data_IF_955514410014
#
_entry.id   IF_955514410014
#
_cell.length_a   1.000
_cell.length_b   1.000
_cell.length_c   1.000
_cell.angle_alpha   90.00
_cell.angle_beta   90.00
_cell.angle_gamma   90.00
#
_symmetry.space_group_name_H-M   'P 1'
#
loop_
_entity.id
_entity.type
_entity.pdbx_description
1 polymer ?
#
# COMPACT_ATOMS: atom_id res chain seq x y z
N UNK A 1 93.98 36.38 67.46
CA UNK A 1 94.48 35.25 67.18
C UNK A 1 93.86 33.88 67.63
N UNK A 2 93.16 33.53 67.48
CA UNK A 2 92.83 32.50 65.74
C UNK A 2 91.67 32.03 65.78
N UNK A 3 90.37 31.93 64.84
CA UNK A 3 90.42 32.67 64.14
C UNK A 3 88.78 32.43 63.58
N UNK A 4 88.69 33.18 62.53
CA UNK A 4 86.91 32.79 61.84
C UNK A 4 86.41 31.81 60.90
N UNK A 5 85.71 30.95 60.82
CA UNK A 5 85.55 30.81 60.04
C UNK A 5 83.70 30.78 59.16
N UNK A 6 83.36 31.35 58.00
CA UNK A 6 82.06 31.28 57.58
C UNK A 6 81.09 30.29 57.22
N UNK A 7 80.26 30.75 56.65
CA UNK A 7 79.34 29.79 56.31
C UNK A 7 78.74 28.81 57.37
N UNK A 8 77.43 29.18 57.72
CA UNK A 8 76.26 28.17 58.04
C UNK A 8 74.92 29.64 57.85
N UNK A 9 74.85 29.68 56.53
CA UNK A 9 73.89 29.31 55.63
C UNK A 9 71.91 29.66 55.75
N UNK A 10 71.91 30.29 55.31
CA UNK A 10 70.52 31.11 55.96
C UNK A 10 69.22 29.60 55.49
N UNK A 11 68.85 29.67 56.50
CA UNK A 11 67.77 28.76 56.92
C UNK A 11 66.47 29.78 56.66
N UNK A 12 66.32 30.32 56.08
CA UNK A 12 64.50 30.85 55.78
C UNK A 12 63.50 30.89 56.81
N UNK A 13 62.95 31.95 57.37
CA UNK A 13 61.97 32.43 57.82
C UNK A 13 60.78 31.89 56.92
N UNK A 14 60.15 31.20 56.35
CA UNK A 14 59.58 30.08 55.60
C UNK A 14 59.03 29.37 55.93
N UNK A 15 58.22 29.69 57.18
CA UNK A 15 56.97 28.80 57.30
C UNK A 15 56.35 29.54 56.29
N UNK A 16 56.44 29.50 54.52
CA UNK A 16 55.60 29.26 53.54
C UNK A 16 54.17 28.56 53.48
N UNK A 17 53.63 29.12 53.82
CA UNK A 17 52.16 28.76 53.58
C UNK A 17 52.31 28.19 52.03
N UNK A 18 52.57 26.32 52.47
CA UNK A 18 52.03 25.34 51.41
C UNK A 18 50.79 25.36 51.24
N UNK A 19 50.21 26.37 50.50
CA UNK A 19 49.09 26.26 50.08
C UNK A 19 48.93 25.08 49.34
N UNK A 20 48.66 24.18 49.69
CA UNK A 20 48.75 22.81 48.91
C UNK A 20 47.46 23.11 48.22
N UNK A 21 47.90 23.62 46.79
CA UNK A 21 46.76 23.90 46.22
C UNK A 21 45.73 22.63 45.71
N UNK A 22 44.63 22.00 46.31
CA UNK A 22 44.32 20.53 46.40
C UNK A 22 43.47 21.38 45.27
N UNK A 23 43.47 20.73 43.71
CA UNK A 23 42.43 20.33 42.83
C UNK A 23 41.81 19.57 43.16
N UNK A 24 40.66 20.07 44.02
CA UNK A 24 39.66 19.34 44.32
C UNK A 24 38.45 18.75 43.28
N UNK A 25 37.80 18.49 42.21
CA UNK A 25 37.00 18.29 41.16
C UNK A 25 35.80 17.45 42.44
N UNK A 26 34.89 17.98 41.55
CA UNK A 26 33.31 17.81 42.27
C UNK A 26 33.28 16.43 41.63
N UNK A 27 32.51 15.84 41.70
CA UNK A 27 31.76 14.41 41.51
C UNK A 27 31.10 14.83 40.39
N UNK A 28 30.53 13.94 39.16
CA UNK A 28 29.66 14.28 38.11
C UNK A 28 28.73 14.71 38.09
N UNK A 29 28.19 15.88 37.37
CA UNK A 29 26.68 16.46 37.81
C UNK A 29 26.22 16.00 36.47
N UNK A 30 25.33 14.87 36.60
CA UNK A 30 24.74 13.98 35.80
C UNK A 30 24.63 13.84 34.35
N UNK A 31 23.68 13.98 33.38
CA UNK A 31 24.06 14.20 32.04
C UNK A 31 23.47 15.41 31.26
N UNK A 32 23.88 15.97 30.25
CA UNK A 32 23.49 16.91 29.87
C UNK A 32 22.41 16.49 28.70
N UNK A 33 21.33 17.08 28.78
CA UNK A 33 20.06 17.00 27.56
C UNK A 33 20.18 18.03 26.81
N UNK A 34 19.85 17.80 25.26
CA UNK A 34 19.27 18.09 24.25
C UNK A 34 18.02 18.25 23.82
N UNK A 35 17.61 19.10 23.07
CA UNK A 35 16.06 19.06 22.20
C UNK A 35 15.46 17.29 21.87
N UNK A 36 14.43 17.39 21.38
CA UNK A 36 13.94 16.09 21.19
C UNK A 36 14.17 16.51 19.22
N UNK A 37 14.56 15.37 18.48
CA UNK A 37 14.32 15.31 17.19
C UNK A 37 12.67 15.53 16.99
N UNK A 38 12.68 16.95 15.68
CA UNK A 38 11.15 16.53 15.23
C UNK A 38 11.10 16.43 13.74
N UNK A 39 10.45 15.84 13.04
CA UNK A 39 10.08 15.88 11.23
C UNK A 39 8.82 16.85 10.98
N UNK A 40 9.39 17.38 10.42
CA UNK A 40 8.45 18.17 9.22
C UNK A 40 8.57 18.00 7.84
N UNK A 41 7.24 17.83 6.92
CA UNK A 41 7.28 17.63 5.84
C UNK A 41 7.65 18.84 4.69
N UNK A 42 8.17 18.39 3.67
CA UNK A 42 8.41 19.40 2.58
C UNK A 42 7.55 20.77 1.89
N UNK A 43 6.12 19.84 2.40
CA UNK A 43 5.24 21.08 1.57
C UNK A 43 4.99 22.20 2.67
N UNK A 44 4.36 23.72 1.50
CA UNK A 44 4.13 24.44 2.18
C UNK A 44 3.23 25.06 2.67
N UNK A 45 3.31 25.29 4.32
CA UNK A 45 3.06 25.34 5.18
C UNK A 45 2.84 23.97 6.49
N UNK A 46 3.47 22.88 5.94
CA UNK A 46 4.40 21.74 7.05
C UNK A 46 4.52 22.22 8.69
N UNK A 47 3.67 21.57 9.05
CA UNK A 47 3.96 21.86 10.74
C UNK A 47 4.74 20.66 11.25
N UNK A 48 4.83 20.62 12.50
CA UNK A 48 5.83 19.53 13.66
C UNK A 48 5.00 18.68 13.11
N UNK A 49 5.83 16.96 13.47
CA UNK A 49 5.41 15.72 13.54
C UNK A 49 4.64 15.51 12.35
N UNK A 50 5.12 16.14 11.07
CA UNK A 50 4.67 15.91 9.78
C UNK A 50 5.53 15.16 8.92
N UNK A 51 4.83 14.70 7.44
CA UNK A 51 5.85 14.57 6.76
C UNK A 51 5.01 14.43 4.96
N UNK A 52 5.54 14.63 4.22
CA UNK A 52 4.85 14.70 2.61
C UNK A 52 4.79 14.03 1.60
N UNK A 53 4.36 13.64 0.72
CA UNK A 53 4.44 12.74 -0.57
C UNK A 53 4.53 13.05 -1.62
N UNK A 54 4.74 12.22 -3.06
CA UNK A 54 4.74 12.14 -4.33
C UNK A 54 4.43 11.21 -4.35
N UNK A 55 3.45 11.33 -5.86
CA UNK A 55 3.84 9.76 -6.58
C UNK A 55 4.07 10.12 -8.39
N UNK A 56 4.94 9.80 -8.55
CA UNK A 56 5.75 9.28 -9.87
C UNK A 56 5.07 9.50 -11.13
N UNK A 57 3.77 8.91 -10.81
CA UNK A 57 3.02 8.38 -11.90
C UNK A 57 3.53 7.51 -12.84
N UNK A 58 4.85 6.54 -12.92
CA UNK A 58 4.96 5.83 -14.27
C UNK A 58 4.26 4.66 -14.57
N UNK A 59 3.43 4.31 -13.57
CA UNK A 59 1.87 3.69 -15.17
C UNK A 59 1.24 4.32 -15.61
N UNK A 60 1.67 5.33 -15.74
CA UNK A 60 0.14 6.28 -17.00
C UNK A 60 -0.97 6.92 -15.84
N UNK A 61 -0.61 6.30 -14.81
CA UNK A 61 -2.40 6.53 -14.27
C UNK A 61 -2.56 7.67 -13.31
N UNK A 62 -2.90 9.13 -13.72
CA UNK A 62 -3.08 10.11 -12.48
C UNK A 62 -4.54 10.12 -11.67
N UNK A 63 -5.48 9.47 -12.47
CA UNK A 63 -6.51 9.45 -11.36
C UNK A 63 -6.71 8.61 -10.14
N UNK A 64 -5.89 7.50 -10.07
CA UNK A 64 -6.01 6.49 -8.91
C UNK A 64 -3.88 6.06 -8.98
N UNK A 65 -4.06 5.64 -7.76
CA UNK A 65 -2.87 5.00 -7.30
C UNK A 65 -2.42 3.88 -8.07
N UNK A 66 -1.56 3.19 -8.64
CA UNK A 66 -1.44 2.64 -9.38
C UNK A 66 -0.20 1.61 -9.74
N UNK A 67 -0.07 -0.27 -9.72
CA UNK A 67 0.63 -0.94 -9.68
C UNK A 67 1.87 -0.28 -10.88
N UNK A 68 3.15 0.01 -10.30
CA UNK A 68 4.53 0.56 -11.24
C UNK A 68 4.50 1.91 -11.12
N UNK A 69 3.83 2.97 -10.26
CA UNK A 69 3.90 4.19 -9.72
C UNK A 69 4.78 4.10 -8.06
N UNK A 70 5.55 5.29 -8.51
CA UNK A 70 6.86 5.24 -7.31
C UNK A 70 6.10 6.66 -6.67
N UNK A 71 5.81 6.48 -5.18
CA UNK A 71 5.26 6.83 -4.34
C UNK A 71 6.91 7.43 -3.45
N UNK A 72 7.29 8.94 -3.22
CA UNK A 72 8.34 9.16 -2.52
C UNK A 72 8.38 9.67 -1.48
N UNK A 73 8.39 9.79 -0.22
CA UNK A 73 8.21 9.96 1.32
C UNK A 73 9.52 11.27 1.55
N UNK A 74 9.04 12.45 1.80
CA UNK A 74 9.83 13.71 1.92
C UNK A 74 9.90 14.40 3.45
N UNK A 75 10.90 14.54 3.93
CA UNK A 75 11.15 15.26 5.05
C UNK A 75 11.67 16.16 5.15
N UNK A 76 11.72 17.15 6.62
CA UNK A 76 13.11 17.61 6.89
C UNK A 76 13.23 17.39 8.46
N UNK A 77 14.15 16.80 8.93
CA UNK A 77 14.64 17.18 10.37
C UNK A 77 14.76 18.36 10.92
N UNK A 78 14.24 18.67 11.80
CA UNK A 78 14.56 19.79 12.76
C UNK A 78 15.05 19.49 13.99
N UNK A 79 16.24 19.31 14.97
CA UNK A 79 17.13 19.40 15.68
C UNK A 79 18.01 21.15 16.10
N UNK A 80 17.47 21.66 17.60
CA UNK A 80 17.99 22.56 18.26
C UNK A 80 19.57 22.78 18.28
N UNK A 81 20.49 21.37 18.27
CA UNK A 81 21.61 21.00 18.69
C UNK A 81 22.26 20.87 17.23
N UNK A 82 21.96 20.79 16.27
CA UNK A 82 22.22 19.91 14.56
C UNK A 82 22.20 18.78 14.39
N UNK A 83 21.80 17.98 15.47
CA UNK A 83 22.24 16.73 15.19
C UNK A 83 21.51 16.09 14.04
N UNK A 84 22.72 14.73 13.44
CA UNK A 84 22.48 14.34 12.07
C UNK A 84 21.75 13.20 12.34
N UNK A 85 20.43 13.57 11.14
CA UNK A 85 19.13 12.57 10.62
C UNK A 85 19.85 11.31 10.68
N UNK A 86 18.98 10.41 11.30
CA UNK A 86 19.04 9.02 10.68
C UNK A 86 17.24 8.18 10.93
N UNK A 87 16.53 9.16 10.50
CA UNK A 87 14.80 8.83 10.76
C UNK A 87 14.82 7.68 9.25
N UNK A 88 15.05 7.58 8.25
CA UNK A 88 15.04 6.93 7.11
C UNK A 88 15.35 5.59 7.38
N UNK A 89 16.33 5.31 7.93
CA UNK A 89 16.38 3.98 8.71
C UNK A 89 15.21 2.96 10.07
N UNK A 90 13.86 4.35 9.90
CA UNK A 90 12.95 3.69 10.56
C UNK A 90 12.13 3.58 10.01
N UNK A 91 11.82 3.96 8.58
CA UNK A 91 10.76 3.62 7.97
C UNK A 91 10.06 2.56 7.45
N UNK A 92 8.88 2.63 7.74
CA UNK A 92 8.16 1.05 6.77
C UNK A 92 7.09 1.46 6.25
N UNK A 93 6.97 0.68 5.03
CA UNK A 93 5.51 0.91 4.59
C UNK A 93 5.19 -0.26 5.13
N UNK A 94 3.59 0.04 4.70
CA UNK A 94 2.57 -0.90 4.62
C UNK A 94 1.32 -0.43 3.73
N UNK A 95 0.34 -2.23 4.10
CA UNK A 95 -0.72 -1.94 3.55
C UNK A 95 -2.24 -1.99 3.80
N UNK A 96 -2.89 -1.56 4.43
CA UNK A 96 -4.43 -1.21 4.56
C UNK A 96 -5.27 -1.88 3.69
N UNK A 97 -6.60 -2.97 4.46
CA UNK A 97 -7.86 -2.75 3.48
C UNK A 97 -8.45 -2.08 3.62
N UNK A 98 -8.69 -1.03 4.33
CA UNK A 98 -9.81 0.05 4.15
C UNK A 98 -9.14 1.62 4.45
N UNK A 99 -7.88 1.55 4.53
CA UNK A 99 -7.54 2.92 4.91
C UNK A 99 -6.87 3.26 6.40
N UNK A 100 -7.60 2.10 7.51
CA UNK A 100 -7.30 2.24 8.58
C UNK A 100 -6.92 1.77 9.53
N UNK A 101 -7.17 0.28 8.80
CA UNK A 101 -6.91 -1.47 10.12
C UNK A 101 -6.23 -2.08 8.79
N UNK A 102 -5.88 -3.62 9.46
CA UNK A 102 -5.66 -4.87 8.89
C UNK A 102 -3.83 -4.19 8.00
N UNK A 103 -3.01 -3.96 9.00
CA UNK A 103 -1.84 -3.55 8.32
C UNK A 103 -1.01 -4.60 8.10
N UNK A 104 -0.57 -4.54 6.92
CA UNK A 104 0.14 -5.59 6.06
C UNK A 104 1.86 -5.15 5.86
N UNK A 105 2.73 -5.22 6.30
CA UNK A 105 3.82 -4.77 6.59
C UNK A 105 5.06 -4.91 5.44
N UNK A 106 5.23 -4.17 4.26
CA UNK A 106 5.75 -4.71 3.18
C UNK A 106 7.61 -4.31 3.84
N UNK A 107 8.14 -5.40 4.03
CA UNK A 107 9.08 -5.52 4.58
C UNK A 107 10.61 -5.67 3.90
N UNK A 108 10.41 -5.74 2.38
CA UNK A 108 10.86 -5.33 1.31
C UNK A 108 11.65 -4.13 1.27
N UNK A 109 11.19 -2.83 1.65
CA UNK A 109 10.99 -1.51 1.51
C UNK A 109 11.17 -0.90 2.93
N UNK A 110 11.58 -1.45 4.39
CA UNK A 110 11.97 -1.05 5.45
C UNK A 110 13.72 -0.35 4.85
N UNK A 111 13.33 1.01 5.47
CA UNK A 111 14.13 1.81 5.69
C UNK A 111 14.69 2.19 4.19
N UNK A 112 13.71 2.87 3.54
CA UNK A 112 13.76 3.46 2.25
C UNK A 112 12.35 4.36 2.32
N UNK A 113 13.01 5.87 1.79
CA UNK A 113 12.11 6.91 1.09
C UNK A 113 11.24 6.68 -0.24
N UNK A 114 11.26 5.90 -0.59
CA UNK A 114 10.95 5.35 -1.73
C UNK A 114 10.25 3.77 -2.05
N UNK A 115 8.84 3.71 -2.85
CA UNK A 115 8.24 2.94 -2.93
C UNK A 115 7.81 2.50 -3.85
N UNK A 116 7.94 1.72 -4.67
CA UNK A 116 7.08 1.59 -6.00
C UNK A 116 6.30 0.50 -5.83
N UNK A 117 5.02 0.54 -6.68
CA UNK A 117 3.72 -0.30 -6.24
C UNK A 117 4.26 -1.64 -6.81
N UNK A 118 3.00 -2.58 -6.19
CA UNK A 118 3.72 -3.84 -6.13
C UNK A 118 2.43 -4.37 -6.91
N UNK A 119 2.13 -5.67 -7.52
CA UNK A 119 0.79 -6.33 -7.49
C UNK A 119 0.23 -6.75 -6.58
N UNK A 120 0.86 -7.05 -5.33
CA UNK A 120 0.73 -7.59 -4.11
C UNK A 120 -0.10 -6.32 -2.91
N UNK A 121 -0.28 -5.29 -3.98
CA UNK A 121 -0.88 -3.69 -2.88
C UNK A 121 -1.80 -3.47 -4.04
N UNK A 122 -2.63 -4.14 -5.11
CA UNK A 122 -3.98 -3.73 -5.63
C UNK A 122 -4.95 -4.26 -4.56
N UNK A 123 -6.00 -3.33 -5.10
CA UNK A 123 -6.93 -2.79 -3.83
C UNK A 123 -6.64 -3.09 -2.58
N UNK A 124 -5.56 -2.82 -1.89
CA UNK A 124 -5.47 -2.07 -0.98
C UNK A 124 -4.68 -0.46 -0.86
N UNK A 125 -4.56 0.22 0.29
CA UNK A 125 -4.57 1.58 0.23
C UNK A 125 -2.96 1.65 1.17
N UNK A 126 -2.13 2.46 0.60
CA UNK A 126 -0.95 2.34 0.96
C UNK A 126 -0.51 3.32 2.15
N UNK A 127 0.38 2.38 3.21
CA UNK A 127 0.78 3.83 4.48
C UNK A 127 2.31 3.47 5.13
N UNK A 128 2.17 4.20 5.84
CA UNK A 128 3.62 4.13 6.58
C UNK A 128 3.92 4.56 7.70
N UNK A 129 4.91 4.28 8.03
CA UNK A 129 5.18 4.66 10.04
C UNK A 129 6.95 4.88 9.77
N UNK A 130 7.05 5.86 10.32
CA UNK A 130 8.53 6.76 10.60
C UNK A 130 8.65 7.05 12.28
N UNK A 131 9.85 6.56 12.61
CA UNK A 131 10.24 7.69 13.89
C UNK A 131 11.42 8.30 13.66
N UNK A 132 10.48 9.74 14.20
CA UNK A 132 12.02 10.71 14.36
C UNK A 132 13.40 10.51 15.53
N UNK A 133 14.56 10.32 14.23
CA UNK A 133 15.50 9.36 15.15
C UNK A 133 16.47 10.15 14.18
N UNK A 134 17.76 10.55 15.60
CA UNK A 134 19.16 11.26 15.54
C UNK A 134 20.30 10.45 15.50
N UNK A 135 21.71 10.33 14.79
CA UNK A 135 22.34 9.73 15.14
C UNK A 135 23.59 10.17 16.26
N UNK A 136 23.64 11.24 16.80
CA UNK A 136 24.12 12.08 17.55
C UNK A 136 22.85 12.74 18.63
N UNK A 137 23.66 13.06 19.63
CA UNK A 137 22.67 13.58 21.13
C UNK A 137 21.95 13.09 21.82
N UNK A 138 21.63 13.21 22.81
CA UNK A 138 20.50 13.03 23.65
C UNK A 138 19.22 13.73 24.31
N UNK A 139 18.15 13.71 23.82
CA UNK A 139 17.36 12.46 24.17
C UNK A 139 17.45 12.33 22.24
N UNK A 140 17.94 10.90 21.68
CA UNK A 140 18.16 10.49 20.47
C UNK A 140 16.95 10.19 19.85
N UNK A 141 15.46 10.31 19.72
CA UNK A 141 13.89 9.69 19.53
C UNK A 141 12.94 10.90 19.89
N UNK A 142 12.42 11.05 18.75
CA UNK A 142 11.21 11.86 19.08
C UNK A 142 10.18 10.79 19.09
N UNK A 143 9.41 11.39 18.17
CA UNK A 143 7.70 10.46 17.72
C UNK A 143 7.80 9.39 17.40
N UNK A 144 6.26 8.78 16.88
CA UNK A 144 6.77 7.53 15.98
C UNK A 144 4.92 8.05 15.11
N UNK A 145 5.21 8.13 13.74
CA UNK A 145 4.69 8.97 12.91
C UNK A 145 3.87 7.94 12.12
N UNK A 146 2.60 7.68 12.07
CA UNK A 146 2.22 6.14 11.05
C UNK A 146 0.79 7.37 10.66
N UNK A 147 0.94 7.22 8.94
CA UNK A 147 -0.33 7.70 8.25
C UNK A 147 -0.93 6.08 7.65
N UNK A 148 -1.78 5.85 7.79
CA UNK A 148 -2.88 4.83 7.86
C UNK A 148 -2.88 4.55 6.02
N UNK A 149 -3.45 5.93 5.48
CA UNK A 149 -3.71 6.24 4.14
C UNK A 149 -2.93 7.18 3.38
N UNK A 150 -1.84 6.94 2.56
CA UNK A 150 -1.34 8.51 2.16
C UNK A 150 -1.95 9.49 1.34
N UNK A 151 -3.15 9.09 1.03
CA UNK A 151 -3.89 9.71 0.20
C UNK A 151 -4.53 10.40 0.86
N UNK A 152 -4.61 10.13 2.05
CA UNK A 152 -4.93 11.11 3.01
C UNK A 152 -4.56 12.40 3.77
N UNK A 153 -3.07 12.27 3.97
CA UNK A 153 -2.28 12.78 4.07
C UNK A 153 -2.08 14.66 4.17
N UNK A 154 -2.28 15.23 3.42
CA UNK A 154 -2.04 16.30 2.33
C UNK A 154 -2.64 16.01 0.72
N UNK A 155 -3.63 17.14 1.16
CA UNK A 155 -4.14 17.33 -0.58
C UNK A 155 -3.36 17.89 -1.98
N UNK A 156 -1.96 18.40 -1.49
CA UNK A 156 -0.83 19.07 -1.82
C UNK A 156 0.10 17.89 -2.61
N UNK A 157 0.22 16.68 -2.07
CA UNK A 157 1.25 15.36 -2.02
C UNK A 157 1.07 14.66 -3.33
N UNK A 158 -0.06 15.44 -4.29
CA UNK A 158 -0.36 14.72 -5.34
C UNK A 158 -0.57 12.92 -5.59
N UNK A 159 -1.27 12.79 -4.48
CA UNK A 159 -1.60 11.37 -4.26
C UNK A 159 -3.12 10.95 -4.73
N UNK A 160 -3.06 10.41 -5.53
CA UNK A 160 -5.24 9.94 -6.30
C UNK A 160 -5.19 9.04 -4.57
N UNK A 161 -6.76 9.19 -4.87
CA UNK A 161 -7.41 8.65 -3.60
C UNK A 161 -6.63 6.77 -4.02
N UNK A 162 -6.50 5.88 -2.56
CA UNK A 162 -6.72 5.27 -2.91
C UNK A 162 -7.73 4.09 -3.03
N UNK A 163 -8.23 2.71 -2.90
CA UNK A 163 -6.67 1.96 -3.28
C UNK A 163 -6.27 1.67 -4.38
N UNK A 164 -4.90 0.75 -4.16
CA UNK A 164 -3.75 0.68 -5.47
C UNK A 164 -4.90 0.23 -7.09
N UNK A 165 -5.05 0.65 -7.70
CA UNK A 165 -5.51 0.13 -8.76
C UNK A 165 -4.50 -0.83 -9.85
N UNK A 166 -4.98 -1.61 -10.71
CA UNK A 166 -4.08 -1.86 -11.96
C UNK A 166 -3.22 -2.79 -11.92
N UNK A 167 -3.63 -4.06 -10.80
CA UNK A 167 -2.77 -5.12 -10.56
C UNK A 167 -3.41 -6.09 -11.64
N UNK A 168 -2.40 -7.26 -11.84
CA UNK A 168 -3.87 -8.03 -12.66
C UNK A 168 -4.33 -9.02 -11.69
N UNK A 169 -5.88 -9.37 -12.97
CA UNK A 169 -6.86 -10.06 -12.56
C UNK A 169 -7.14 -10.79 -12.83
N UNK A 170 -7.24 -12.47 -12.33
CA UNK A 170 -7.90 -13.74 -12.67
C UNK A 170 -9.84 -13.69 -12.16
N UNK A 171 -10.09 -14.41 -13.51
CA UNK A 171 -11.53 -14.24 -13.18
C UNK A 171 -12.01 -16.02 -13.41
N UNK A 172 -13.34 -16.07 -12.48
CA UNK A 172 -13.65 -17.42 -12.79
C UNK A 172 -15.48 -16.97 -12.69
N UNK A 173 -16.16 -18.24 -13.75
CA UNK A 173 -17.31 -18.04 -13.29
C UNK A 173 -17.79 -20.00 -12.78
N UNK A 174 -18.07 -19.42 -11.52
CA UNK A 174 -19.12 -20.52 -10.87
C UNK A 174 -19.98 -20.75 -10.42
N UNK A 175 -20.33 -22.39 -10.59
CA UNK A 175 -21.91 -22.39 -9.98
C UNK A 175 -22.33 -22.12 -8.38
N UNK A 176 -23.27 -21.17 -7.81
CA UNK A 176 -23.39 -21.45 -6.59
C UNK A 176 -23.88 -22.45 -5.65
N UNK A 177 -23.84 -23.57 -6.79
CA UNK A 177 -24.26 -25.17 -5.91
C UNK A 177 -22.63 -25.09 -5.57
N UNK A 178 -21.79 -24.81 -6.39
CA UNK A 178 -20.54 -25.56 -6.47
C UNK A 178 -19.29 -24.66 -6.46
N UNK A 179 -18.53 -23.45 -5.46
CA UNK A 179 -18.27 -22.53 -5.46
C UNK A 179 -17.06 -22.22 -5.88
N UNK A 180 -16.59 -23.66 -5.64
CA UNK A 180 -14.94 -23.62 -5.88
C UNK A 180 -14.50 -24.56 -7.45
N UNK A 181 -15.16 -24.90 -8.14
CA UNK A 181 -15.02 -25.09 -9.38
C UNK A 181 -15.36 -24.11 -10.61
N UNK A 182 -14.09 -23.33 -11.19
CA UNK A 182 -14.08 -22.57 -12.09
C UNK A 182 -14.58 -23.47 -13.66
N UNK A 183 -15.70 -22.93 -14.00
CA UNK A 183 -16.19 -23.53 -15.18
C UNK A 183 -15.31 -22.88 -16.47
N UNK A 184 -14.79 -21.84 -16.53
CA UNK A 184 -13.95 -20.76 -17.83
C UNK A 184 -12.90 -21.98 -17.87
N UNK A 185 -13.13 -22.09 -19.72
CA UNK A 185 -12.22 -22.70 -20.35
C UNK A 185 -12.03 -24.59 -19.87
N UNK A 186 -13.13 -25.04 -18.50
CA UNK A 186 -13.24 -26.22 -18.07
C UNK A 186 -13.55 -27.04 -19.24
N UNK A 187 -12.83 -28.17 -19.85
CA UNK A 187 -13.48 -28.81 -21.06
C UNK A 187 -15.01 -29.61 -20.31
N UNK A 188 -15.90 -29.97 -21.26
CA UNK A 188 -17.39 -30.17 -21.09
C UNK A 188 -17.78 -29.94 -19.89
N UNK A 189 -18.11 -28.38 -18.94
CA UNK A 189 -18.35 -27.23 -18.34
C UNK A 189 -20.51 -27.76 -18.58
N UNK A 190 -21.00 -28.11 -18.17
CA UNK A 190 -22.24 -28.40 -18.26
C UNK A 190 -23.21 -27.21 -17.44
N UNK A 191 -23.63 -26.49 -17.99
CA UNK A 191 -24.82 -25.35 -17.01
C UNK A 191 -26.18 -25.67 -17.17
N UNK A 192 -26.33 -25.88 -15.91
CA UNK A 192 -27.39 -26.64 -15.48
C UNK A 192 -28.90 -25.47 -15.18
N UNK A 193 -29.90 -25.62 -15.84
CA UNK A 193 -31.16 -24.94 -15.73
C UNK A 193 -31.65 -24.68 -14.07
N UNK A 194 -32.44 -23.40 -13.57
CA UNK A 194 -32.61 -23.60 -12.45
C UNK A 194 -31.37 -23.05 -11.53
N UNK A 195 -30.49 -23.41 -11.90
CA UNK A 195 -28.97 -22.74 -10.84
C UNK A 195 -28.66 -21.58 -11.07
N UNK A 196 -28.00 -20.91 -10.11
CA UNK A 196 -27.11 -19.38 -10.45
C UNK A 196 -25.87 -19.79 -10.20
N UNK A 197 -25.22 -18.71 -11.36
CA UNK A 197 -23.83 -18.44 -11.35
C UNK A 197 -23.46 -16.90 -11.01
N UNK A 198 -22.28 -17.30 -10.42
CA UNK A 198 -21.17 -15.94 -10.09
C UNK A 198 -20.43 -16.15 -10.66
N UNK A 199 -20.10 -14.61 -11.14
CA UNK A 199 -18.40 -14.29 -11.40
C UNK A 199 -18.07 -13.31 -10.48
N UNK A 200 -16.82 -14.49 -10.62
CA UNK A 200 -15.42 -14.15 -9.14
C UNK A 200 -14.38 -13.37 -9.65
N UNK A 201 -13.62 -12.10 -9.64
CA UNK A 201 -12.59 -11.32 -9.93
C UNK A 201 -11.75 -11.17 -8.73
N UNK A 202 -10.51 -11.26 -9.28
CA UNK A 202 -9.66 -11.42 -8.06
C UNK A 202 -8.09 -10.33 -8.14
N UNK A 203 -7.37 -9.86 -7.33
CA UNK A 203 -6.20 -9.27 -8.00
C UNK A 203 -4.77 -10.55 -7.66
N UNK A 204 -5.05 -11.41 -8.92
CA UNK A 204 -3.96 -12.59 -9.01
C UNK A 204 -2.61 -11.91 -8.80
N UNK A 205 -1.84 -12.22 -7.38
CA UNK A 205 -1.26 -11.91 -7.42
C UNK A 205 0.26 -12.25 -8.18
N UNK A 206 0.42 -13.52 -8.06
CA UNK A 206 1.29 -14.42 -8.33
C UNK A 206 0.76 -15.19 -10.57
N UNK A 207 0.05 -14.63 -9.91
CA UNK A 207 -0.72 -15.22 -11.70
C UNK A 207 -0.89 -16.34 -12.37
N UNK A 208 -1.17 -17.61 -11.46
CA UNK A 208 -1.29 -19.00 -11.26
C UNK A 208 -2.90 -19.08 -11.57
N UNK A 209 -4.08 -18.22 -11.89
CA UNK A 209 -4.98 -18.25 -12.33
C UNK A 209 -5.78 -19.35 -11.50
N UNK A 210 -5.68 -19.53 -10.11
CA UNK A 210 -6.13 -19.78 -8.26
C UNK A 210 -6.32 -18.78 -7.51
N UNK A 211 -7.76 -18.69 -6.94
CA UNK A 211 -7.55 -17.86 -5.88
C UNK A 211 -7.06 -18.11 -4.74
N UNK A 212 -6.10 -17.45 -4.32
CA UNK A 212 -5.31 -17.87 -3.37
C UNK A 212 -5.48 -17.38 -2.01
N UNK A 213 -4.78 -18.20 -1.01
CA UNK A 213 -5.69 -16.99 0.62
C UNK A 213 -4.71 -16.28 0.56
N UNK A 214 -5.46 -15.18 0.86
CA UNK A 214 -4.98 -13.59 0.73
C UNK A 214 -4.36 -12.83 0.05
N UNK A 215 -5.46 -13.72 -1.43
CA UNK A 215 -5.46 -12.51 -2.76
C UNK A 215 -6.93 -11.71 -2.91
N UNK A 216 -7.04 -10.80 -3.32
CA UNK A 216 -8.44 -9.60 -2.62
C UNK A 216 -9.42 -9.40 -3.94
N UNK A 217 -10.16 -9.83 -3.24
CA UNK A 217 -11.80 -9.86 -4.20
C UNK A 217 -11.75 -8.34 -5.08
N UNK A 218 -11.54 -8.18 -6.37
CA UNK A 218 -11.49 -7.05 -7.07
C UNK A 218 -12.93 -6.94 -7.31
N UNK A 219 -13.88 -7.58 -7.14
CA UNK A 219 -15.46 -7.16 -7.50
C UNK A 219 -16.13 -5.56 -7.81
N UNK A 220 -15.90 -4.97 -5.97
CA UNK A 220 -15.71 -3.64 -6.17
C UNK A 220 -15.52 -2.59 -7.13
N UNK A 221 -14.18 -2.73 -7.79
CA UNK A 221 -13.32 -2.26 -8.85
C UNK A 221 -13.68 -2.48 -9.76
N UNK A 222 -14.60 -3.41 -10.47
CA UNK A 222 -15.11 -3.91 -11.68
C UNK A 222 -16.62 -3.62 -11.79
N UNK A 223 -16.92 -3.57 -13.03
CA UNK A 223 -18.24 -3.38 -13.58
C UNK A 223 -18.27 -5.01 -14.12
N UNK A 224 -19.53 -5.58 -14.23
CA UNK A 224 -19.77 -6.53 -15.39
C UNK A 224 -21.23 -6.97 -15.92
N UNK A 225 -21.51 -7.46 -17.14
CA UNK A 225 -22.41 -7.70 -17.60
C UNK A 225 -22.44 -9.49 -18.06
N UNK A 226 -23.37 -10.28 -18.02
CA UNK A 226 -23.07 -11.75 -18.15
C UNK A 226 -23.89 -11.20 -19.99
N UNK A 227 -23.14 -12.16 -20.71
CA UNK A 227 -23.18 -12.66 -22.63
C UNK A 227 -23.41 -13.62 -22.44
N UNK A 228 -24.38 -14.64 -23.64
CA UNK A 228 -24.47 -15.63 -23.79
C UNK A 228 -24.35 -15.91 -25.38
N UNK A 229 -23.18 -16.69 -25.45
CA UNK A 229 -22.03 -16.66 -26.63
C UNK A 229 -22.62 -17.58 -27.52
N UNK A 230 -22.32 -17.88 -28.73
CA UNK A 230 -22.43 -18.50 -29.68
C UNK A 230 -24.35 -18.51 -30.28
N UNK A 231 -24.68 -19.81 -30.79
CA UNK A 231 -26.23 -19.81 -31.12
C UNK A 231 -27.07 -20.70 -30.24
N UNK A 232 -28.08 -20.73 -30.13
CA UNK A 232 -29.08 -21.50 -29.77
C UNK A 232 -29.03 -23.16 -30.36
N UNK A 233 -29.66 -24.10 -29.56
CA UNK A 233 -28.91 -25.57 -29.91
C UNK A 233 -29.64 -25.53 -31.27
N UNK A 234 -31.02 -25.54 -31.66
CA UNK A 234 -32.19 -25.81 -32.10
C UNK A 234 -32.41 -24.75 -33.35
N UNK A 235 -32.75 -23.71 -32.87
CA UNK A 235 -33.10 -22.37 -33.69
C UNK A 235 -32.17 -21.68 -34.44
N UNK A 236 -30.70 -21.86 -34.33
CA UNK A 236 -29.86 -20.94 -34.63
C UNK A 236 -29.90 -19.50 -33.88
N UNK A 237 -31.02 -19.12 -33.20
CA UNK A 237 -30.65 -17.65 -32.56
C UNK A 237 -29.70 -17.02 -32.17
N UNK A 238 -28.96 -16.01 -32.53
CA UNK A 238 -27.88 -15.74 -32.20
C UNK A 238 -27.90 -15.50 -30.89
N UNK A 239 -26.60 -15.24 -29.89
CA UNK A 239 -26.50 -14.61 -28.40
C UNK A 239 -25.82 -13.39 -28.84
N UNK A 240 -26.23 -12.93 -27.24
CA UNK A 240 -26.17 -11.41 -26.70
C UNK A 240 -25.98 -11.55 -25.29
N UNK A 241 -25.84 -9.82 -25.24
CA UNK A 241 -26.05 -9.66 -23.19
C UNK A 241 -27.61 -9.95 -23.10
N UNK A 242 -26.96 -10.37 -21.70
CA UNK A 242 -28.06 -10.52 -20.56
C UNK A 242 -28.89 -9.33 -20.58
N UNK A 243 -30.20 -9.05 -20.20
CA UNK A 243 -30.59 -8.12 -19.32
C UNK A 243 -30.23 -7.96 -18.30
N UNK A 244 -30.59 -6.02 -18.45
CA UNK A 244 -29.53 -5.14 -17.28
C UNK A 244 -30.10 -5.16 -15.92
N UNK A 245 -30.89 -6.14 -15.91
CA UNK A 245 -31.69 -6.29 -14.29
C UNK A 245 -30.47 -7.03 -14.05
N UNK A 246 -29.76 -7.58 -14.39
CA UNK A 246 -28.94 -9.00 -14.21
C UNK A 246 -27.06 -8.15 -14.10
N UNK A 247 -27.13 -6.99 -14.48
CA UNK A 247 -25.64 -6.20 -14.57
C UNK A 247 -24.99 -6.48 -12.89
N UNK A 248 -24.11 -6.90 -12.79
CA UNK A 248 -22.98 -6.89 -11.82
C UNK A 248 -23.87 -7.80 -10.42
N UNK A 249 -24.42 -8.84 -10.76
CA UNK A 249 -25.05 -9.85 -10.47
C UNK A 249 -24.88 -11.19 -10.54
N UNK A 250 -25.24 -12.28 -9.83
CA UNK A 250 -25.63 -13.48 -9.82
C UNK A 250 -26.85 -14.02 -10.78
N UNK A 251 -25.82 -14.81 -11.88
CA UNK A 251 -27.19 -15.11 -12.58
C UNK A 251 -28.01 -16.68 -12.73
N UNK A 252 -28.88 -16.35 -12.45
CA UNK A 252 -30.03 -17.52 -12.54
C UNK A 252 -30.77 -17.65 -14.02
N UNK A 253 -30.01 -18.88 -14.31
CA UNK A 253 -30.42 -19.62 -15.47
C UNK A 253 -31.89 -20.43 -14.93
N UNK A 254 -32.90 -19.20 -16.36
CA UNK A 254 -34.65 -19.63 -16.23
C UNK A 254 -34.84 -21.57 -16.01
N UNK A 255 -35.57 -22.16 -15.92
CA UNK A 255 -36.00 -23.61 -16.25
C UNK A 255 -36.55 -23.84 -16.89
N UNK A 256 -37.68 -22.23 -17.69
CA UNK A 256 -38.49 -22.59 -18.92
C UNK A 256 -37.97 -21.83 -20.03
N UNK A 257 -38.04 -21.94 -21.07
CA UNK A 257 -38.12 -21.30 -22.58
C UNK A 257 -39.18 -20.40 -22.41
N UNK A 258 -40.02 -20.27 -21.82
CA UNK A 258 -41.01 -18.79 -21.37
C UNK A 258 -40.51 -17.60 -20.57
N UNK A 259 -39.54 -18.51 -19.31
CA UNK A 259 -38.47 -17.41 -18.32
C UNK A 259 -37.64 -17.07 -19.00
N UNK A 260 -37.07 -17.63 -19.80
CA UNK A 260 -35.65 -17.68 -20.83
C UNK A 260 -35.38 -15.82 -20.33
N UNK A 261 -36.24 -15.27 -21.31
CA UNK A 261 -36.72 -13.67 -21.79
C UNK A 261 -36.16 -12.69 -20.55
N UNK A 262 -36.79 -13.48 -19.04
CA UNK A 262 -36.51 -12.23 -17.95
C UNK A 262 -34.45 -12.42 -17.57
N UNK A 263 -34.27 -12.76 -18.53
CA UNK A 263 -32.89 -13.19 -18.11
C UNK A 263 -32.16 -12.58 -19.72
N UNK A 264 -32.73 -13.00 -20.74
CA UNK A 264 -32.01 -13.01 -22.11
C UNK A 264 -33.23 -12.33 -22.94
N UNK A 265 -33.56 -10.91 -23.33
CA UNK A 265 -34.61 -9.88 -24.13
C UNK A 265 -34.66 -10.79 -25.54
N UNK A 266 -33.74 -11.35 -25.91
CA UNK A 266 -33.59 -12.15 -27.47
C UNK A 266 -33.87 -13.14 -27.48
N UNK A 267 -34.15 -14.10 -26.06
CA UNK A 267 -34.23 -15.84 -26.00
C UNK A 267 -35.48 -16.20 -27.10
N UNK A 268 -35.09 -16.98 -28.45
CA UNK A 268 -35.79 -17.61 -29.12
C UNK A 268 -36.21 -19.03 -28.46
N UNK A 269 -37.08 -19.49 -29.25
CA UNK A 269 -37.97 -20.77 -29.21
C UNK A 269 -37.04 -21.69 -28.27
N UNK A 270 -35.59 -21.88 -28.36
CA UNK A 270 -34.74 -22.83 -27.52
C UNK A 270 -34.54 -22.28 -25.87
N UNK A 271 -35.39 -20.78 -25.58
CA UNK A 271 -34.59 -19.77 -24.98
C UNK A 271 -33.31 -19.68 -24.29
N UNK A 272 -32.83 -20.57 -23.68
CA UNK A 272 -31.23 -19.93 -23.51
C UNK A 272 -30.26 -20.97 -23.81
N UNK A 273 -30.92 -22.24 -24.25
CA UNK A 273 -29.88 -23.57 -24.46
C UNK A 273 -29.38 -23.92 -25.79
N UNK A 274 -28.43 -23.86 -25.90
CA UNK A 274 -27.20 -24.22 -26.94
C UNK A 274 -26.10 -22.81 -26.88
N UNK A 275 -26.06 -22.07 -25.96
CA UNK A 275 -25.52 -21.24 -25.83
C UNK A 275 -24.25 -20.76 -24.91
N UNK A 276 -22.90 -20.71 -24.74
CA UNK A 276 -21.99 -20.55 -23.62
C UNK A 276 -22.43 -19.39 -23.05
N UNK A 277 -22.09 -19.45 -21.47
CA UNK A 277 -22.36 -18.24 -20.84
C UNK A 277 -20.53 -17.75 -20.54
N UNK A 278 -20.52 -16.47 -21.05
CA UNK A 278 -19.80 -15.45 -20.87
C UNK A 278 -19.71 -14.39 -19.93
N UNK A 279 -18.68 -13.34 -19.15
CA UNK A 279 -18.73 -12.54 -18.46
C UNK A 279 -18.12 -11.12 -19.38
N UNK A 280 -18.38 -9.76 -19.50
CA UNK A 280 -17.58 -8.86 -20.44
C UNK A 280 -17.88 -7.80 -18.82
N UNK A 281 -16.05 -7.65 -18.66
CA UNK A 281 -16.14 -7.03 -17.65
C UNK A 281 -15.02 -5.32 -17.82
N UNK A 282 -15.47 -4.81 -17.35
CA UNK A 282 -14.31 -3.30 -16.99
C UNK A 282 -13.97 -2.77 -15.77
N UNK A 283 -13.32 -2.05 -15.73
CA UNK A 283 -13.01 -1.84 -14.36
C UNK A 283 -13.30 -0.10 -13.92
N UNK A 284 -13.82 0.01 -13.09
CA UNK A 284 -14.61 1.41 -12.73
C UNK A 284 -14.06 2.60 -12.56
N UNK A 285 -12.41 2.14 -12.36
CA UNK A 285 -11.52 3.55 -12.60
C UNK A 285 -11.54 4.21 -13.78
N UNK A 286 -12.17 5.08 -13.96
CA UNK A 286 -12.07 5.89 -15.29
C UNK A 286 -10.28 6.87 -15.03
N UNK A 287 -9.45 5.84 -15.59
CA UNK A 287 -8.39 6.35 -16.26
C UNK A 287 -7.63 5.02 -16.95
N UNK A 288 -7.28 4.41 -18.26
CA UNK A 288 -6.69 3.77 -18.89
C UNK A 288 -5.85 2.59 -18.32
N UNK A 289 -6.86 1.62 -18.57
CA UNK A 289 -6.06 0.13 -18.78
C UNK A 289 -6.10 -0.10 -20.06
N UNK A 290 -4.70 1.09 -20.42
CA UNK A 290 -4.71 0.46 -22.13
C UNK A 290 -3.56 -0.90 -22.06
N UNK A 291 -4.96 -2.00 -21.92
CA UNK A 291 -3.99 -3.47 -22.10
C UNK A 291 -3.13 -3.09 -23.43
N UNK A 292 -1.80 -3.82 -23.12
CA UNK A 292 -0.58 -3.91 -24.10
C UNK A 292 -0.54 -4.09 -25.63
N UNK A 293 -1.30 -3.58 -26.77
CA UNK A 293 -1.54 -4.10 -27.69
C UNK A 293 -0.26 -3.55 -28.55
N UNK A 294 1.06 -3.87 -28.61
CA UNK A 294 2.02 -3.92 -29.36
C UNK A 294 1.09 -4.00 -30.65
N UNK A 295 0.71 -3.09 -31.73
CA UNK A 295 0.86 -2.88 -33.27
C UNK A 295 2.39 -2.64 -33.80
N UNK A 296 2.41 -3.28 -34.96
CA UNK A 296 3.63 -3.16 -35.38
C UNK A 296 3.90 -1.80 -35.91
#
# INVERSE_FOLDING_TARGET
>A
MKNFNKTLLATLLFASCSQFAVADTTASAGQIMGTKPVLTGTGAGAVDHSVSFSNGHESGSVTGMAVGDKVTLSYVLKDAEGDTDASEKTIKWFTTSDGQSDKKDITAADGKADYTLAQADAGRYLGVTIIETTSTGIPAVGETLTIQDISKNDTTDNIPDGPVVGGTVSTMIVDAADPGTNLIGKANSQLILGHSYQFKIWYDTNNNKVMDAGEVDASSNYSYVWTFEGTSATAGTAGGAAVSSTDNKDLKLPFTNADAKNVFASAGPDGIQGYQLKVDYTAKVKATLKSGKRQK
#
